data_IF_301145363129
#
_entry.id   IF_301145363129
#
_cell.length_a   1.000
_cell.length_b   1.000
_cell.length_c   1.000
_cell.angle_alpha   90.00
_cell.angle_beta   90.00
_cell.angle_gamma   90.00
#
_symmetry.space_group_name_H-M   'P 1'
#
loop_
_entity.id
_entity.type
_entity.pdbx_description
1 polymer ?
#
# COMPACT_ATOMS: atom_id res chain seq x y z
N UNK A 1 55.23 8.97 -15.55
CA UNK A 1 54.33 8.24 -15.59
C UNK A 1 53.40 8.32 -14.66
N UNK A 2 52.03 8.64 -14.87
CA UNK A 2 50.53 9.05 -14.18
C UNK A 2 50.07 7.66 -14.76
N UNK A 3 50.13 6.58 -13.41
CA UNK A 3 48.40 5.49 -13.52
C UNK A 3 47.31 6.39 -13.11
N UNK A 4 46.57 6.35 -14.28
CA UNK A 4 45.20 6.51 -13.82
C UNK A 4 44.28 6.08 -12.98
N UNK A 5 43.30 6.62 -12.45
CA UNK A 5 41.96 6.15 -11.45
C UNK A 5 40.84 5.89 -13.07
N UNK A 6 40.59 4.32 -12.66
CA UNK A 6 39.46 4.00 -13.48
C UNK A 6 37.93 4.54 -12.47
N UNK A 7 37.52 5.33 -13.21
CA UNK A 7 35.91 5.84 -12.91
C UNK A 7 35.09 4.60 -12.83
N UNK A 8 34.22 3.57 -12.02
CA UNK A 8 33.14 2.84 -12.80
C UNK A 8 32.33 3.73 -12.51
N UNK A 9 31.57 4.04 -14.16
CA UNK A 9 30.41 5.01 -13.77
C UNK A 9 29.44 3.81 -13.87
N UNK A 10 28.61 4.04 -12.51
CA UNK A 10 27.41 3.42 -12.43
C UNK A 10 26.65 3.79 -13.40
N UNK A 11 26.02 2.57 -14.16
CA UNK A 11 25.05 2.87 -15.14
C UNK A 11 22.89 2.89 -14.32
N UNK A 12 23.10 4.61 -14.53
CA UNK A 12 21.67 5.20 -13.79
C UNK A 12 20.94 4.98 -15.13
N UNK A 13 19.84 3.37 -15.34
CA UNK A 13 18.86 3.33 -15.80
C UNK A 13 17.85 4.07 -15.58
N UNK A 14 16.89 4.53 -16.68
CA UNK A 14 15.35 5.63 -16.05
C UNK A 14 14.70 4.31 -16.51
N UNK A 15 14.23 3.29 -14.88
CA UNK A 15 12.89 2.60 -15.11
C UNK A 15 11.76 3.46 -14.80
N UNK A 16 11.37 4.00 -16.24
CA UNK A 16 9.80 4.54 -15.41
C UNK A 16 9.12 3.19 -15.23
N UNK A 17 8.47 3.21 -14.09
CA UNK A 17 7.71 2.09 -13.53
C UNK A 17 6.42 2.31 -14.52
N UNK A 18 6.50 1.09 -15.35
CA UNK A 18 5.28 0.60 -16.17
C UNK A 18 4.27 0.42 -15.28
N UNK A 19 3.57 1.10 -14.77
CA UNK A 19 2.16 1.43 -14.55
C UNK A 19 1.05 1.17 -15.38
N UNK A 20 0.20 -0.12 -15.85
CA UNK A 20 -0.99 -0.38 -16.60
C UNK A 20 -2.12 1.38 -16.32
N UNK A 21 -1.57 1.80 -17.46
CA UNK A 21 -2.63 3.14 -17.92
C UNK A 21 -4.08 2.81 -17.68
N UNK A 22 -4.22 1.91 -17.41
CA UNK A 22 -5.94 1.26 -17.44
C UNK A 22 -6.74 1.35 -15.87
N UNK A 23 -5.70 1.97 -14.97
CA UNK A 23 -6.69 2.61 -13.28
C UNK A 23 -7.27 3.72 -13.51
N UNK A 24 -8.02 4.01 -12.95
CA UNK A 24 -8.39 5.35 -12.70
C UNK A 24 -8.10 6.16 -11.53
N UNK A 25 -7.16 7.06 -11.89
CA UNK A 25 -5.98 8.01 -11.47
C UNK A 25 -6.76 8.47 -10.24
N UNK A 26 -7.77 7.88 -9.47
CA UNK A 26 -8.32 8.96 -8.07
C UNK A 26 -7.80 7.80 -7.27
N UNK A 27 -6.77 8.30 -6.08
CA UNK A 27 -6.54 7.67 -4.93
C UNK A 27 -6.41 8.85 -3.91
N UNK A 28 -7.21 9.73 -3.68
CA UNK A 28 -7.48 10.51 -2.75
C UNK A 28 -8.62 9.18 -1.89
N UNK A 29 -7.59 8.84 -0.13
CA UNK A 29 -8.07 8.35 0.35
C UNK A 29 -9.44 8.48 1.22
N UNK A 30 -10.36 8.70 0.40
CA UNK A 30 -11.72 9.27 0.96
C UNK A 30 -12.54 8.04 1.83
N UNK A 31 -11.56 8.22 2.95
CA UNK A 31 -12.44 7.82 4.27
C UNK A 31 -13.54 8.49 4.99
N UNK A 32 -14.61 8.06 4.74
CA UNK A 32 -15.76 8.06 5.24
C UNK A 32 -15.80 8.49 6.77
N UNK A 33 -14.74 7.90 7.50
CA UNK A 33 -14.94 8.31 8.90
C UNK A 33 -13.99 9.08 9.01
N UNK A 34 -13.43 10.62 8.58
CA UNK A 34 -12.58 11.20 8.55
C UNK A 34 -12.92 12.75 7.50
N UNK A 35 -13.87 11.94 6.39
CA UNK A 35 -13.98 13.19 5.19
C UNK A 35 -14.56 14.41 5.75
N UNK A 36 -15.23 14.76 7.08
CA UNK A 36 -15.34 16.11 7.55
C UNK A 36 -13.37 16.82 7.50
N UNK A 37 -12.77 15.79 7.78
CA UNK A 37 -11.38 16.65 8.42
C UNK A 37 -10.67 17.78 6.58
N UNK A 38 -10.07 18.53 7.26
CA UNK A 38 -9.75 19.55 6.22
C UNK A 38 -8.42 18.72 5.32
N UNK A 39 -8.16 18.72 4.51
CA UNK A 39 -6.79 18.24 3.73
C UNK A 39 -6.06 19.73 3.23
N UNK A 40 -5.13 19.94 3.35
CA UNK A 40 -4.05 21.02 2.69
C UNK A 40 -4.10 20.64 1.24
N UNK A 41 -4.49 21.29 0.34
CA UNK A 41 -4.97 20.88 -0.98
C UNK A 41 -3.75 21.39 -1.70
N UNK A 42 -2.44 22.18 -1.00
CA UNK A 42 -1.59 22.84 -1.84
C UNK A 42 -0.13 22.11 -2.19
N UNK A 43 -0.23 21.05 -2.31
CA UNK A 43 0.57 20.23 -2.90
C UNK A 43 0.97 19.62 -4.31
N UNK A 44 2.25 20.12 -4.92
CA UNK A 44 2.67 19.46 -6.07
C UNK A 44 3.56 17.96 -6.19
N UNK A 45 2.46 17.18 -6.61
CA UNK A 45 2.54 15.44 -6.19
C UNK A 45 3.61 15.49 -7.39
N UNK A 46 4.67 14.83 -6.80
CA UNK A 46 6.09 14.88 -7.70
C UNK A 46 5.98 12.61 -7.54
N UNK A 47 7.01 11.88 -8.75
CA UNK A 47 7.01 10.63 -8.62
C UNK A 47 8.98 10.66 -8.34
N UNK A 48 8.82 9.67 -7.69
CA UNK A 48 10.48 9.68 -7.46
C UNK A 48 11.39 8.94 -8.35
N UNK A 49 12.43 9.28 -8.62
CA UNK A 49 13.65 8.52 -9.39
C UNK A 49 13.80 7.40 -8.56
N UNK A 50 13.52 6.08 -8.99
CA UNK A 50 13.70 4.54 -8.32
C UNK A 50 14.96 3.98 -8.89
N UNK A 51 15.76 3.21 -8.35
CA UNK A 51 17.32 3.02 -7.75
C UNK A 51 16.73 1.81 -7.48
N UNK A 52 18.08 0.32 -7.61
CA UNK A 52 17.87 -0.80 -6.32
C UNK A 52 19.57 -0.80 -6.29
N UNK A 53 19.58 -0.90 -4.96
CA UNK A 53 20.89 -1.01 -4.30
C UNK A 53 20.76 -1.99 -3.50
N UNK A 54 21.67 -2.95 -3.68
CA UNK A 54 21.66 -4.31 -2.49
C UNK A 54 20.18 -5.09 -2.55
N UNK A 55 19.38 -4.85 -3.82
CA UNK A 55 17.96 -5.73 -3.95
C UNK A 55 17.05 -4.66 -3.07
N UNK A 56 17.24 -3.35 -2.10
CA UNK A 56 16.57 -2.42 -1.84
C UNK A 56 16.66 -1.42 -3.10
N UNK A 57 14.66 -0.76 -2.39
CA UNK A 57 14.49 0.27 -3.76
C UNK A 57 14.82 1.89 -3.14
N UNK A 58 15.61 2.24 -3.72
CA UNK A 58 16.11 3.78 -3.43
C UNK A 58 15.60 4.69 -4.28
N UNK A 59 14.95 5.70 -3.74
CA UNK A 59 14.29 6.80 -3.95
C UNK A 59 14.32 7.84 -3.86
N UNK A 60 15.10 8.32 -4.96
CA UNK A 60 15.41 10.03 -5.09
C UNK A 60 14.39 11.04 -5.68
N UNK A 61 14.12 11.92 -5.09
CA UNK A 61 13.47 13.09 -5.18
C UNK A 61 14.01 14.55 -5.67
N UNK A 62 14.09 15.30 -6.61
CA UNK A 62 14.47 16.45 -6.83
C UNK A 62 13.24 17.61 -6.76
N UNK A 63 14.04 19.02 -6.57
CA UNK A 63 12.57 20.17 -5.83
C UNK A 63 13.61 21.46 -5.89
N UNK A 64 12.80 22.78 -6.52
CA UNK A 64 12.68 23.73 -6.22
C UNK A 64 12.10 24.16 -5.41
N UNK A 65 12.18 25.64 -4.59
CA UNK A 65 11.14 26.30 -4.11
C UNK A 65 9.92 25.60 -3.93
N UNK A 66 8.94 25.47 -3.12
CA UNK A 66 7.79 25.24 -2.67
C UNK A 66 7.17 24.25 -1.99
N UNK A 67 6.10 23.22 -2.46
CA UNK A 67 5.25 22.55 -1.53
C UNK A 67 5.51 21.24 -2.03
N UNK A 68 5.84 19.97 -1.82
CA UNK A 68 5.72 18.63 -2.84
C UNK A 68 5.40 17.41 -2.02
N UNK A 69 4.31 16.51 -2.40
CA UNK A 69 4.05 15.32 -2.18
C UNK A 69 4.92 14.19 -2.53
N UNK A 70 5.55 12.99 -2.65
CA UNK A 70 5.62 12.10 -3.25
C UNK A 70 5.13 10.72 -3.40
N UNK A 71 4.15 11.24 -4.85
CA UNK A 71 3.65 9.91 -4.84
C UNK A 71 3.42 8.64 -4.43
N UNK A 72 4.66 8.01 -4.25
CA UNK A 72 5.45 6.47 -4.01
C UNK A 72 5.60 6.53 -2.45
N UNK A 73 5.69 6.99 -1.57
CA UNK A 73 5.77 6.96 -0.15
C UNK A 73 4.52 8.07 0.67
N UNK A 74 4.20 9.08 -0.15
CA UNK A 74 2.83 10.02 0.35
C UNK A 74 4.15 11.26 1.59
N UNK A 75 5.21 11.18 1.46
CA UNK A 75 6.24 11.98 2.38
C UNK A 75 6.12 13.64 1.54
N UNK A 76 5.43 14.53 2.31
CA UNK A 76 5.49 16.28 1.70
C UNK A 76 6.33 17.01 2.69
N UNK A 77 7.11 17.95 1.56
CA UNK A 77 8.07 18.77 2.33
C UNK A 77 8.06 20.29 1.37
N UNK A 78 8.37 21.11 2.41
CA UNK A 78 8.15 22.51 1.97
C UNK A 78 10.07 22.70 1.28
N UNK A 79 10.07 23.77 0.71
CA UNK A 79 11.68 23.87 0.78
C UNK A 79 11.45 25.34 0.33
N UNK A 80 12.59 26.22 0.13
CA UNK A 80 13.02 27.73 0.01
C UNK A 80 13.93 27.52 -0.97
N UNK A 81 14.82 26.41 -1.62
CA UNK A 81 16.01 26.94 -2.31
C UNK A 81 15.60 25.00 -3.00
N UNK A 82 16.87 25.31 -3.97
CA UNK A 82 16.68 23.24 -4.43
C UNK A 82 16.61 22.44 -3.27
N UNK A 83 16.71 21.52 -3.56
CA UNK A 83 17.09 19.92 -2.63
C UNK A 83 16.80 18.80 -3.47
N UNK A 84 17.86 18.18 -3.67
CA UNK A 84 17.66 16.69 -3.61
C UNK A 84 17.61 15.87 -2.15
N UNK A 85 16.66 14.84 -2.43
CA UNK A 85 15.86 14.01 -1.52
C UNK A 85 16.26 12.59 -1.67
N UNK A 86 16.79 11.79 -1.28
CA UNK A 86 16.92 10.14 -1.01
C UNK A 86 16.21 9.75 0.23
N UNK A 87 15.17 8.40 -0.21
CA UNK A 87 14.71 7.90 0.52
C UNK A 87 14.86 6.28 0.56
N UNK A 88 14.45 5.74 1.78
CA UNK A 88 14.07 3.92 1.08
C UNK A 88 13.01 3.63 2.44
N UNK A 89 12.37 2.95 1.93
CA UNK A 89 11.26 2.06 3.28
C UNK A 89 12.08 1.67 4.01
N UNK A 90 12.24 1.72 5.16
CA UNK A 90 12.90 1.15 6.92
C UNK A 90 12.49 -0.26 7.51
N UNK A 91 13.12 -1.00 7.88
CA UNK A 91 12.05 -2.40 8.68
C UNK A 91 11.89 -1.70 10.16
N UNK A 92 10.38 -2.04 10.69
CA UNK A 92 10.15 -1.90 11.73
C UNK A 92 10.73 -3.03 13.50
N UNK A 93 10.93 -3.94 12.28
CA UNK A 93 11.26 -5.13 13.14
C UNK A 93 12.26 -5.03 14.13
N UNK A 94 13.75 -4.13 13.86
CA UNK A 94 14.57 -3.88 15.09
C UNK A 94 14.45 -3.23 16.25
N UNK A 95 12.74 -2.08 15.84
CA UNK A 95 12.41 -1.19 16.82
C UNK A 95 11.22 -2.01 17.88
N UNK A 96 10.67 -2.90 17.54
CA UNK A 96 9.18 -3.51 17.95
C UNK A 96 9.38 -3.46 19.58
N UNK A 97 10.38 -3.93 19.92
CA UNK A 97 10.80 -4.42 21.43
C UNK A 97 10.76 -2.70 22.06
N UNK A 98 11.04 -2.11 21.33
CA UNK A 98 11.39 -0.61 22.33
C UNK A 98 9.99 0.08 22.57
N UNK A 99 8.93 0.19 20.94
CA UNK A 99 7.91 0.75 20.51
C UNK A 99 6.69 -0.16 21.66
N UNK A 100 6.97 -1.35 22.26
CA UNK A 100 6.20 -1.70 22.55
C UNK A 100 6.16 -1.87 24.47
N UNK A 101 7.62 -1.21 24.83
CA UNK A 101 8.36 -0.93 26.47
C UNK A 101 7.28 0.30 26.47
N UNK A 102 7.35 1.48 25.46
CA UNK A 102 6.80 2.40 26.00
C UNK A 102 5.52 2.56 25.56
N UNK A 103 4.55 1.43 25.30
CA UNK A 103 3.65 1.62 24.79
C UNK A 103 2.71 2.25 23.64
N UNK A 104 3.71 2.21 22.20
CA UNK A 104 3.33 2.97 20.80
C UNK A 104 3.30 1.44 20.11
N UNK A 105 2.65 2.05 18.86
CA UNK A 105 2.89 1.16 17.80
C UNK A 105 2.78 1.43 16.42
N UNK A 106 3.34 0.46 15.53
CA UNK A 106 3.74 1.84 14.19
C UNK A 106 1.87 2.12 13.75
N UNK A 107 2.41 3.56 12.80
CA UNK A 107 1.68 4.49 12.63
C UNK A 107 1.48 4.77 11.19
N UNK A 108 2.66 4.35 10.22
CA UNK A 108 2.77 4.50 8.95
C UNK A 108 4.44 3.96 8.40
N UNK A 109 4.46 4.72 7.43
CA UNK A 109 5.82 3.91 7.09
C UNK A 109 6.95 4.33 8.37
N UNK A 110 8.23 3.70 7.78
CA UNK A 110 9.62 4.09 8.60
C UNK A 110 9.93 4.13 6.82
N UNK A 111 10.72 5.45 7.10
CA UNK A 111 11.83 6.28 6.11
C UNK A 111 13.01 6.61 6.56
N UNK A 112 13.94 5.79 5.78
CA UNK A 112 15.55 6.47 5.74
C UNK A 112 15.83 7.40 4.93
N UNK A 113 15.67 8.69 5.72
CA UNK A 113 15.43 9.78 4.53
C UNK A 113 16.97 10.48 4.92
N UNK A 114 17.67 10.44 4.05
CA UNK A 114 18.78 11.82 3.33
C UNK A 114 19.07 12.57 2.77
N UNK A 115 19.19 13.94 2.89
CA UNK A 115 19.50 14.78 2.16
C UNK A 115 20.45 14.66 1.43
N UNK A 116 20.38 15.14 0.14
CA UNK A 116 21.85 15.15 -1.04
C UNK A 116 22.31 16.67 -1.07
N UNK A 117 21.70 17.15 -1.16
CA UNK A 117 21.58 18.62 -1.39
C UNK A 117 20.77 19.61 -0.87
N UNK A 118 20.54 20.53 -0.16
CA UNK A 118 19.79 21.89 -0.15
C UNK A 118 19.44 21.85 1.72
N UNK A 119 17.94 22.15 2.12
CA UNK A 119 17.38 22.15 2.96
C UNK A 119 16.23 22.15 3.17
N UNK A 120 15.26 21.32 3.82
CA UNK A 120 13.80 21.01 4.06
C UNK A 120 13.93 22.17 5.26
N UNK A 121 12.64 22.97 5.02
CA UNK A 121 11.63 23.72 6.37
C UNK A 121 11.14 22.92 6.90
N UNK A 122 10.28 22.20 6.02
CA UNK A 122 8.58 21.41 6.91
C UNK A 122 8.48 19.84 6.16
N UNK A 123 8.74 19.17 6.73
CA UNK A 123 8.23 17.43 6.60
C UNK A 123 6.92 16.83 7.04
N UNK A 124 6.25 16.24 6.80
CA UNK A 124 4.91 15.65 6.59
C UNK A 124 5.32 14.53 6.61
N UNK A 125 5.29 13.78 7.41
CA UNK A 125 5.42 12.57 7.62
C UNK A 125 3.96 11.37 7.43
N UNK A 126 3.83 10.66 6.52
CA UNK A 126 2.58 10.28 6.30
C UNK A 126 2.10 9.28 7.50
N UNK A 127 0.76 9.23 7.79
CA UNK A 127 0.27 8.08 8.45
C UNK A 127 -1.23 7.16 8.27
N UNK A 128 -1.53 6.32 8.37
CA UNK A 128 -2.80 5.53 8.16
C UNK A 128 -3.50 5.61 9.92
N UNK A 129 -3.52 6.25 10.64
CA UNK A 129 -4.24 6.79 11.98
C UNK A 129 -5.86 7.28 10.92
N UNK A 130 -6.76 6.80 11.37
CA UNK A 130 -8.31 7.61 11.50
C UNK A 130 -8.54 8.35 12.24
N UNK A 131 -8.87 9.66 12.19
CA UNK A 131 -8.75 10.64 13.59
C UNK A 131 -10.55 10.99 13.34
N UNK A 132 -11.31 10.35 12.29
CA UNK A 132 -12.61 10.43 12.53
C UNK A 132 -13.27 10.19 13.32
N UNK A 133 -13.76 10.98 13.91
CA UNK A 133 -14.62 10.33 15.47
C UNK A 133 -16.12 10.01 15.16
N UNK A 134 -16.81 9.05 14.98
CA UNK A 134 -18.07 8.85 14.97
C UNK A 134 -18.48 10.02 16.19
N UNK A 135 -18.14 10.23 17.11
CA UNK A 135 -18.85 10.97 18.12
C UNK A 135 -17.79 11.97 18.84
N UNK A 136 -17.48 12.92 18.52
CA UNK A 136 -16.32 13.92 18.77
C UNK A 136 -14.65 13.59 18.55
N UNK A 137 -14.05 14.77 18.25
CA UNK A 137 -13.12 15.46 18.13
C UNK A 137 -11.93 15.05 19.12
N UNK A 138 -11.55 14.70 19.71
CA UNK A 138 -10.36 14.59 20.80
C UNK A 138 -9.03 14.96 20.85
N UNK A 139 -9.33 15.97 21.77
CA UNK A 139 -8.43 17.01 21.99
C UNK A 139 -6.52 16.59 22.21
N UNK A 140 -6.92 15.37 22.70
CA UNK A 140 -5.60 14.43 23.17
C UNK A 140 -5.01 13.68 21.56
N UNK A 141 -5.55 14.16 20.55
CA UNK A 141 -4.94 13.28 19.44
C UNK A 141 -3.41 13.41 18.98
N UNK A 142 -3.09 14.77 19.36
CA UNK A 142 -2.01 15.65 18.95
C UNK A 142 -1.25 14.45 20.48
N UNK A 143 -1.93 13.92 22.07
CA UNK A 143 -0.56 13.60 22.87
C UNK A 143 -0.60 11.61 22.64
N UNK A 144 -1.49 11.17 22.03
CA UNK A 144 -1.29 9.75 21.40
C UNK A 144 -0.62 9.45 19.97
N UNK A 145 -0.13 10.84 18.97
CA UNK A 145 0.65 10.52 18.01
C UNK A 145 1.96 11.12 18.06
N UNK A 146 3.38 10.14 17.83
CA UNK A 146 4.32 10.89 17.93
C UNK A 146 5.69 10.38 16.52
N UNK A 147 6.52 10.58 16.53
CA UNK A 147 7.04 10.35 15.57
C UNK A 147 8.47 9.55 16.42
N UNK A 148 8.99 8.56 15.80
CA UNK A 148 9.91 7.19 16.09
C UNK A 148 11.14 8.02 15.10
N UNK A 149 12.22 8.21 16.05
CA UNK A 149 13.10 9.11 15.13
C UNK A 149 14.46 7.75 15.67
N UNK A 150 15.42 7.11 14.63
CA UNK A 150 16.51 6.82 14.86
C UNK A 150 17.89 7.29 14.44
N UNK A 151 18.56 7.70 15.67
CA UNK A 151 20.13 8.30 15.14
C UNK A 151 21.07 7.66 15.49
N UNK A 152 22.09 7.20 14.19
CA UNK A 152 23.06 6.67 14.83
C UNK A 152 23.03 5.12 15.55
N UNK A 153 22.69 5.10 16.44
CA UNK A 153 22.01 4.00 17.64
C UNK A 153 21.01 4.31 18.48
N UNK A 154 20.53 5.92 19.14
CA UNK A 154 19.75 6.22 19.78
C UNK A 154 18.70 6.35 18.67
N UNK A 155 17.82 5.81 19.77
CA UNK A 155 16.57 6.13 19.33
C UNK A 155 15.17 6.44 20.29
N UNK A 156 14.49 8.02 19.53
CA UNK A 156 13.82 8.77 20.57
C UNK A 156 12.18 8.77 19.80
N UNK A 157 11.36 8.97 20.69
CA UNK A 157 9.80 9.28 20.54
C UNK A 157 9.68 10.84 21.14
N UNK A 158 9.77 11.54 19.88
CA UNK A 158 9.30 13.16 19.57
C UNK A 158 8.17 13.32 19.47
N UNK A 159 7.73 14.56 19.74
CA UNK A 159 6.50 15.41 19.60
C UNK A 159 6.25 15.98 18.22
N UNK A 160 5.52 15.74 17.77
CA UNK A 160 4.90 16.53 16.55
C UNK A 160 4.20 18.32 16.60
N UNK A 161 4.57 18.61 15.66
CA UNK A 161 4.34 20.46 15.58
C UNK A 161 2.53 20.34 15.21
N UNK A 162 2.00 19.58 14.35
CA UNK A 162 0.69 19.00 13.93
C UNK A 162 0.57 18.24 13.59
N UNK A 163 -0.66 17.36 13.86
CA UNK A 163 -1.66 15.94 13.36
C UNK A 163 -2.88 16.73 12.57
N UNK A 164 -2.39 15.88 11.17
CA UNK A 164 -3.18 16.37 10.13
C UNK A 164 -3.81 15.44 9.87
N UNK A 165 -4.87 15.19 8.68
CA UNK A 165 -5.53 14.26 8.21
C UNK A 165 -4.58 12.64 7.93
N UNK A 166 -3.98 13.17 7.29
CA UNK A 166 -3.00 11.57 6.37
C UNK A 166 -1.30 12.07 6.63
N UNK A 167 -1.26 13.38 7.78
CA UNK A 167 -0.02 13.31 8.00
C UNK A 167 0.97 13.88 9.46
N UNK A 168 1.78 13.54 9.95
CA UNK A 168 1.90 14.61 10.76
C UNK A 168 3.25 15.53 10.53
N UNK A 169 3.04 16.75 11.04
CA UNK A 169 4.09 17.75 10.41
C UNK A 169 5.31 17.99 11.46
N UNK A 170 6.65 17.99 11.07
CA UNK A 170 7.55 17.93 12.01
C UNK A 170 8.28 19.82 11.26
N UNK A 171 8.95 20.48 12.15
CA UNK A 171 9.60 21.85 11.85
C UNK A 171 10.43 21.39 11.69
N UNK A 172 11.30 21.56 10.79
CA UNK A 172 13.25 21.52 10.24
C UNK A 172 14.25 20.42 11.06
N UNK A 173 13.30 18.98 10.26
CA UNK A 173 14.00 18.42 11.42
C UNK A 173 15.81 18.01 11.11
N UNK A 174 15.92 16.85 11.55
CA UNK A 174 17.61 16.41 11.26
C UNK A 174 16.70 14.92 10.70
N UNK A 175 18.15 15.05 9.83
CA UNK A 175 17.70 13.83 8.67
C UNK A 175 18.02 12.03 8.65
N UNK A 176 17.49 11.31 8.83
CA UNK A 176 17.79 10.02 9.52
C UNK A 176 16.50 8.99 9.90
N UNK A 177 16.42 7.74 10.05
CA UNK A 177 15.05 7.09 9.88
C UNK A 177 13.68 7.93 11.03
N UNK A 178 13.12 7.52 10.49
CA UNK A 178 11.74 8.98 10.90
C UNK A 178 10.69 7.62 10.70
N UNK A 179 9.38 7.38 11.59
CA UNK A 179 8.25 6.55 11.19
C UNK A 179 7.28 7.49 12.35
N UNK A 180 5.96 7.58 12.11
CA UNK A 180 4.97 7.94 12.66
C UNK A 180 4.37 6.65 13.73
N UNK A 181 4.19 7.16 14.54
CA UNK A 181 3.90 5.95 15.64
C UNK A 181 2.62 6.79 16.74
N UNK A 182 1.77 5.55 17.10
CA UNK A 182 0.57 5.83 18.02
C UNK A 182 0.96 4.72 18.92
N UNK A 183 0.30 5.33 20.12
CA UNK A 183 -0.18 5.28 21.43
C UNK A 183 -0.94 3.38 20.95
N UNK A 184 -0.28 2.72 21.59
CA UNK A 184 -0.87 1.36 21.18
C UNK A 184 -2.54 0.63 21.26
N UNK A 185 -3.34 1.28 21.72
CA UNK A 185 -4.53 0.80 21.86
C UNK A 185 -5.39 2.32 21.25
N UNK A 186 -6.85 1.97 20.74
CA UNK A 186 -8.00 2.38 20.73
C UNK A 186 -7.95 3.20 19.25
N UNK A 187 -6.96 2.79 18.41
CA UNK A 187 -6.97 3.30 17.08
C UNK A 187 -7.86 2.81 15.58
N UNK A 188 -8.79 3.62 15.32
CA UNK A 188 -8.88 3.05 13.75
C UNK A 188 -7.94 3.72 12.72
N UNK A 189 -7.69 2.81 11.70
CA UNK A 189 -6.68 2.91 10.82
C UNK A 189 -7.72 2.97 9.17
N UNK A 190 -6.88 4.06 8.47
CA UNK A 190 -7.55 3.79 6.72
C UNK A 190 -6.10 1.95 6.31
N UNK A 191 -7.14 1.67 5.84
CA UNK A 191 -6.81 0.34 4.89
C UNK A 191 -7.12 0.13 3.87
N UNK A 192 -5.95 -0.59 3.57
CA UNK A 192 -6.12 -1.47 1.75
C UNK A 192 -6.33 -2.54 1.95
N UNK A 193 -7.26 -3.02 0.64
CA UNK A 193 -7.16 -4.06 0.22
C UNK A 193 -6.98 -4.70 -1.08
N UNK A 194 -5.73 -5.54 -1.13
CA UNK A 194 -5.28 -6.05 -2.37
C UNK A 194 -5.38 -7.53 -2.41
N UNK A 195 -6.12 -7.73 -3.51
CA UNK A 195 -6.79 -9.58 -3.47
C UNK A 195 -5.64 -9.66 -5.41
N UNK A 196 -5.11 -11.12 -5.22
CA UNK A 196 -4.37 -11.82 -6.39
C UNK A 196 -4.98 -12.52 -6.59
N UNK A 197 -4.39 -13.10 -7.67
CA UNK A 197 -5.31 -14.45 -8.19
C UNK A 197 -3.74 -15.51 -7.99
N UNK A 198 -3.54 -16.28 -7.36
CA UNK A 198 -2.33 -16.85 -7.63
C UNK A 198 -2.80 -18.10 -9.01
N UNK A 199 -1.37 -18.32 -9.34
CA UNK A 199 -1.25 -19.41 -10.31
C UNK A 199 -1.13 -20.89 -10.74
N UNK A 200 -2.39 -20.75 -10.29
CA UNK A 200 -2.81 -22.73 -10.29
C UNK A 200 -3.69 -23.31 -11.02
N UNK A 201 -3.74 -23.97 -11.02
CA UNK A 201 -4.30 -25.49 -12.07
C UNK A 201 -6.09 -25.08 -11.64
N UNK A 202 -6.58 -24.77 -10.19
CA UNK A 202 -8.09 -23.80 -9.56
C UNK A 202 -7.57 -22.77 -9.29
N UNK A 203 -9.03 -22.19 -9.03
CA UNK A 203 -9.39 -20.70 -8.46
C UNK A 203 -8.18 -20.78 -6.86
N UNK A 204 -7.46 -19.79 -6.87
CA UNK A 204 -6.89 -19.69 -5.58
C UNK A 204 -6.79 -17.96 -5.35
N UNK A 205 -7.40 -17.45 -4.36
CA UNK A 205 -7.32 -16.22 -4.38
C UNK A 205 -6.71 -15.76 -2.99
N UNK A 206 -5.89 -14.74 -2.89
CA UNK A 206 -4.98 -14.43 -1.86
C UNK A 206 -5.50 -13.04 -1.94
N UNK A 207 -6.21 -12.57 -0.41
CA UNK A 207 -6.67 -11.05 -0.37
C UNK A 207 -5.89 -10.87 1.07
N UNK A 208 -5.34 -9.81 0.62
CA UNK A 208 -4.76 -8.90 2.15
C UNK A 208 -5.35 -7.93 2.31
N UNK A 209 -5.40 -7.92 3.82
CA UNK A 209 -6.04 -6.69 4.63
C UNK A 209 -5.08 -5.89 5.70
N UNK A 210 -4.62 -4.78 5.41
CA UNK A 210 -3.92 -3.86 5.84
C UNK A 210 -3.63 -2.76 6.26
N UNK A 211 -2.93 -1.99 6.72
CA UNK A 211 -3.14 -0.45 7.30
C UNK A 211 -2.45 0.12 5.66
N UNK A 212 -3.13 1.17 5.58
CA UNK A 212 -2.69 2.05 4.12
C UNK A 212 -1.61 2.57 4.30
N UNK A 213 -0.33 1.66 4.66
CA UNK A 213 1.01 1.71 3.78
C UNK A 213 1.43 1.31 3.17
N UNK A 214 2.17 2.65 2.26
CA UNK A 214 3.06 2.14 0.76
C UNK A 214 3.90 1.53 1.09
N UNK A 215 4.76 1.25 2.00
CA UNK A 215 6.09 0.05 2.30
C UNK A 215 5.24 -1.26 2.22
N UNK A 216 4.20 -1.63 2.95
CA UNK A 216 3.12 -3.09 3.02
C UNK A 216 2.71 -3.37 1.57
N UNK A 217 2.00 -2.17 1.15
CA UNK A 217 1.83 -2.25 -0.70
C UNK A 217 2.92 -2.59 -1.37
N UNK A 218 3.91 -2.08 -1.56
CA UNK A 218 5.05 -2.66 -1.98
C UNK A 218 5.50 -3.42 -2.16
N UNK A 219 5.77 -4.18 -0.56
CA UNK A 219 5.99 -5.70 0.06
C UNK A 219 5.02 -6.48 -0.56
N UNK A 220 3.84 -6.51 -1.15
CA UNK A 220 2.84 -7.25 -1.34
C UNK A 220 2.95 -7.47 -3.21
N UNK A 221 2.86 -6.36 -3.30
CA UNK A 221 3.19 -5.90 -4.86
C UNK A 221 4.65 -7.09 -5.12
N UNK A 222 5.53 -6.60 -4.77
CA UNK A 222 6.98 -7.28 -5.03
C UNK A 222 6.86 -8.63 -5.01
N UNK A 223 6.11 -9.17 -3.76
CA UNK A 223 5.86 -10.69 -3.92
C UNK A 223 4.82 -11.12 -4.48
N UNK A 224 3.69 -10.72 -4.90
CA UNK A 224 2.96 -11.04 -5.68
C UNK A 224 3.54 -11.63 -7.65
N UNK A 225 4.58 -10.18 -7.52
CA UNK A 225 4.55 -10.13 -8.45
C UNK A 225 6.09 -11.64 -9.18
N UNK A 226 6.88 -11.94 -8.17
CA UNK A 226 7.83 -13.09 -8.05
C UNK A 226 6.73 -14.33 -8.15
N UNK A 227 5.79 -13.89 -7.38
CA UNK A 227 4.57 -15.20 -7.53
C UNK A 227 3.90 -15.52 -8.63
N UNK A 228 3.82 -14.60 -9.65
CA UNK A 228 3.36 -14.82 -11.21
C UNK A 228 1.85 -14.77 -10.90
N UNK A 229 1.59 -14.09 -9.77
CA UNK A 229 -0.06 -13.70 -9.85
C UNK A 229 -0.85 -12.83 -10.27
N UNK A 230 -1.86 -12.95 -10.59
CA UNK A 230 -2.42 -11.34 -11.51
C UNK A 230 -3.59 -10.66 -10.62
N UNK A 231 -3.27 -9.04 -10.24
CA UNK A 231 -4.07 -8.83 -9.58
C UNK A 231 -5.64 -8.23 -9.95
N UNK A 232 -6.61 -8.88 -9.21
CA UNK A 232 -7.86 -8.61 -8.92
C UNK A 232 -8.36 -7.23 -8.40
N UNK A 233 -8.71 -6.19 -9.30
CA UNK A 233 -8.65 -4.45 -8.96
C UNK A 233 -10.85 -4.58 -8.23
N UNK A 234 -10.61 -4.47 -6.80
CA UNK A 234 -11.82 -4.13 -6.32
C UNK A 234 -11.35 -2.48 -5.17
N UNK A 235 -12.55 -1.92 -4.75
CA UNK A 235 -12.24 -0.64 -3.62
C UNK A 235 -11.98 -1.47 -3.18
N UNK A 236 -11.40 -0.59 -1.86
CA UNK A 236 -10.69 -0.68 -0.64
C UNK A 236 -11.87 -0.20 0.16
N UNK A 237 -11.83 -0.34 2.09
CA UNK A 237 -12.98 0.13 2.93
C UNK A 237 -12.81 1.40 3.28
N UNK A 238 -13.90 2.12 2.52
CA UNK A 238 -14.29 3.10 2.46
C UNK A 238 -14.55 3.57 4.07
N UNK A 239 -14.75 2.93 5.23
CA UNK A 239 -14.79 3.52 6.34
C UNK A 239 -13.23 2.84 6.79
N UNK A 240 -12.68 3.78 7.92
CA UNK A 240 -11.76 2.80 9.14
C UNK A 240 -11.97 1.68 9.87
N UNK A 241 -11.06 1.08 10.00
CA UNK A 241 -11.03 -0.38 10.52
C UNK A 241 -10.27 -0.09 12.16
N UNK A 242 -10.77 -1.14 13.01
CA UNK A 242 -10.22 -0.72 14.19
C UNK A 242 -8.78 -1.74 14.15
N UNK A 243 -7.05 -1.19 14.32
CA UNK A 243 -6.13 -1.61 14.63
C UNK A 243 -6.09 -2.53 15.43
N UNK A 244 -5.56 -3.87 15.33
CA UNK A 244 -5.44 -4.64 16.84
C UNK A 244 -6.52 -5.67 16.67
N UNK A 245 -7.37 -5.64 15.55
CA UNK A 245 -8.87 -6.76 15.67
C UNK A 245 -8.74 -7.59 14.61
N UNK A 246 -8.94 -8.13 15.15
CA UNK A 246 -9.42 -9.38 14.30
C UNK A 246 -10.00 -9.49 12.77
N UNK A 247 -10.38 -10.13 12.36
CA UNK A 247 -10.78 -10.02 11.24
C UNK A 247 -10.96 -11.33 10.52
N UNK A 248 -12.06 -11.55 9.75
CA UNK A 248 -12.38 -12.84 8.93
C UNK A 248 -12.73 -12.65 7.70
N UNK A 249 -12.67 -13.44 6.83
CA UNK A 249 -13.08 -13.32 5.51
C UNK A 249 -14.35 -14.65 5.25
N UNK A 250 -15.33 -14.32 4.26
CA UNK A 250 -16.02 -14.89 4.10
C UNK A 250 -16.48 -14.66 2.34
N UNK A 251 -16.51 -15.99 2.38
CA UNK A 251 -17.18 -16.24 0.79
C UNK A 251 -18.36 -16.78 0.41
N UNK A 252 -18.93 -16.14 -0.33
CA UNK A 252 -20.49 -16.58 -0.29
C UNK A 252 -20.50 -16.92 -1.96
N UNK A 253 -20.87 -18.99 -2.68
CA UNK A 253 -20.93 -19.79 -3.63
C UNK A 253 -22.47 -20.09 -3.55
N UNK A 254 -22.56 -20.39 -5.06
CA UNK A 254 -23.82 -20.94 -5.56
C UNK A 254 -23.55 -22.25 -4.38
N UNK A 255 -24.82 -23.13 -3.60
CA UNK A 255 -25.38 -23.99 -2.94
C UNK A 255 -24.43 -25.01 -3.09
N UNK A 256 -24.56 -25.45 -3.97
CA UNK A 256 -23.46 -26.84 -4.76
C UNK A 256 -22.40 -26.96 -4.40
N UNK A 257 -21.37 -25.66 -4.30
CA UNK A 257 -20.12 -24.93 -4.03
C UNK A 257 -19.32 -24.81 -2.27
N UNK A 258 -18.77 -25.80 -2.38
CA UNK A 258 -18.32 -25.63 -0.82
C UNK A 258 -16.44 -25.08 -1.56
N UNK A 259 -16.31 -23.55 -1.19
CA UNK A 259 -14.95 -22.97 -1.55
C UNK A 259 -14.40 -23.28 0.27
N UNK A 260 -12.84 -23.68 -0.24
CA UNK A 260 -11.95 -23.94 1.04
C UNK A 260 -11.22 -22.13 1.50
N UNK A 261 -12.01 -21.84 3.01
CA UNK A 261 -11.58 -20.36 3.11
C UNK A 261 -10.63 -20.87 3.86
N UNK A 262 -9.15 -20.37 3.95
CA UNK A 262 -8.16 -20.40 5.41
C UNK A 262 -8.66 -19.55 5.87
N UNK A 263 -9.75 -19.89 7.35
CA UNK A 263 -10.58 -19.73 8.29
C UNK A 263 -9.18 -18.78 9.35
N UNK A 264 -8.50 -18.67 9.27
CA UNK A 264 -7.25 -18.08 10.22
C UNK A 264 -7.74 -16.45 10.09
N UNK A 265 -7.93 -16.03 11.27
CA UNK A 265 -7.98 -14.94 11.81
C UNK A 265 -6.89 -13.83 11.86
N UNK A 266 -7.11 -12.67 11.02
CA UNK A 266 -5.80 -11.88 10.56
C UNK A 266 -6.10 -10.66 11.58
N UNK A 267 -4.85 -10.73 12.60
CA UNK A 267 -5.17 -9.03 13.29
C UNK A 267 -4.45 -7.69 12.53
N UNK A 268 -5.59 -7.03 12.39
CA UNK A 268 -4.96 -5.53 11.48
C UNK A 268 -3.50 -5.39 12.08
N UNK A 269 -2.45 -5.56 11.69
CA UNK A 269 -1.54 -4.75 12.25
C UNK A 269 -0.54 -4.77 10.86
N UNK A 270 0.67 -3.53 10.95
CA UNK A 270 1.65 -3.17 10.56
C UNK A 270 2.61 -4.59 11.07
N UNK A 271 2.63 -5.56 9.94
CA UNK A 271 3.06 -6.31 9.34
C UNK A 271 4.17 -6.45 7.91
N UNK A 272 5.31 -7.40 8.10
CA UNK A 272 5.84 -7.26 6.60
C UNK A 272 6.49 -8.26 6.61
N UNK A 273 6.24 -9.36 5.76
CA UNK A 273 5.31 -9.32 5.08
C UNK A 273 4.28 -9.38 5.50
N UNK A 274 2.80 -8.46 4.96
CA UNK A 274 1.42 -9.12 5.46
C UNK A 274 0.96 -9.98 5.22
N UNK A 275 0.24 -10.87 6.31
CA UNK A 275 -0.35 -12.12 6.27
C UNK A 275 -1.70 -11.88 5.41
N UNK A 276 -2.18 -13.08 4.70
CA UNK A 276 -3.20 -13.02 3.91
C UNK A 276 -4.71 -14.37 4.08
N UNK A 277 -5.82 -13.79 4.04
CA UNK A 277 -6.82 -14.81 4.14
C UNK A 277 -6.74 -15.43 2.55
N UNK A 278 -6.70 -16.55 2.01
CA UNK A 278 -6.64 -17.65 1.23
C UNK A 278 -8.18 -18.12 1.01
N UNK A 279 -8.92 -18.04 -0.42
CA UNK A 279 -9.73 -19.17 -0.79
C UNK A 279 -9.46 -19.56 -2.32
N UNK A 280 -9.75 -20.80 -1.71
CA UNK A 280 -9.66 -21.59 -3.14
C UNK A 280 -10.93 -22.58 -3.29
N UNK A 281 -11.52 -22.83 -4.92
CA UNK A 281 -12.30 -23.26 -5.20
C UNK A 281 -11.82 -24.15 -6.49
N UNK A 282 -12.66 -25.28 -6.63
CA UNK A 282 -11.93 -26.22 -6.96
C UNK A 282 -12.42 -25.74 -8.70
N UNK A 283 -13.37 -25.60 -8.90
CA UNK A 283 -15.34 -25.96 -10.27
C UNK A 283 -15.22 -24.43 -10.02
N UNK A 284 -14.33 -23.08 -10.44
CA UNK A 284 -14.60 -21.96 -10.30
C UNK A 284 -15.15 -21.43 -12.01
N UNK A 285 -16.76 -20.78 -11.79
CA UNK A 285 -17.50 -20.63 -13.13
C UNK A 285 -18.36 -19.40 -12.98
N UNK A 286 -18.67 -18.92 -12.01
CA UNK A 286 -19.27 -18.21 -11.52
C UNK A 286 -18.97 -16.92 -10.73
N UNK A 287 -19.79 -15.82 -10.45
CA UNK A 287 -19.67 -14.79 -9.59
C UNK A 287 -19.66 -15.09 -8.23
N UNK A 288 -19.28 -15.01 -7.37
CA UNK A 288 -19.27 -15.35 -5.55
C UNK A 288 -18.82 -13.37 -5.15
N UNK A 289 -19.16 -13.96 -3.91
CA UNK A 289 -18.75 -12.50 -2.93
C UNK A 289 -17.61 -12.83 -2.29
N UNK A 290 -16.65 -11.97 -1.76
CA UNK A 290 -15.65 -11.86 -0.80
C UNK A 290 -16.15 -10.75 0.22
N UNK A 291 -16.28 -11.37 1.63
CA UNK A 291 -16.80 -10.05 2.46
C UNK A 291 -16.09 -10.07 3.95
N UNK A 292 -15.18 -8.85 4.01
CA UNK A 292 -14.76 -8.50 5.81
C UNK A 292 -15.39 -8.76 6.45
N UNK A 293 -15.36 -9.45 7.67
CA UNK A 293 -16.42 -9.29 8.91
C UNK A 293 -15.27 -8.85 9.85
N UNK A 294 -15.95 -7.97 11.04
CA UNK A 294 -15.24 -7.50 12.47
C UNK A 294 -15.71 -8.60 12.84
N UNK A 295 -14.76 -9.57 13.65
CA UNK A 295 -15.37 -10.87 14.76
C UNK A 295 -16.10 -10.58 15.72
N UNK A 296 -15.29 -9.53 16.51
CA UNK A 296 -16.20 -9.24 17.55
C UNK A 296 -17.82 -8.70 17.54
N UNK A 297 -18.54 -7.93 16.24
CA UNK A 297 -19.59 -7.66 16.05
C UNK A 297 -20.28 -8.11 15.02
N UNK A 298 -19.86 -9.02 14.38
CA UNK A 298 -20.49 -10.06 13.52
C UNK A 298 -20.70 -8.72 12.36
N UNK A 299 -19.89 -7.86 12.13
CA UNK A 299 -20.46 -6.64 11.28
C UNK A 299 -20.09 -6.94 10.08
N UNK A 300 -20.39 -6.54 9.13
CA UNK A 300 -19.77 -6.78 7.85
C UNK A 300 -18.83 -5.30 7.05
N UNK A 301 -17.81 -5.32 7.26
CA UNK A 301 -16.80 -3.89 6.79
C UNK A 301 -17.01 -3.70 5.56
N UNK A 302 -16.62 -4.84 4.73
CA UNK A 302 -16.57 -4.25 3.31
C UNK A 302 -17.05 -5.79 2.71
N UNK A 303 -17.74 -5.57 1.23
CA UNK A 303 -17.96 -6.74 0.61
C UNK A 303 -18.01 -6.20 -0.85
N UNK A 304 -17.69 -7.20 -1.63
CA UNK A 304 -17.19 -7.20 -3.09
C UNK A 304 -18.20 -8.55 -3.86
N UNK A 305 -18.20 -8.30 -5.12
CA UNK A 305 -18.62 -9.38 -6.00
C UNK A 305 -17.46 -9.50 -7.05
N UNK A 306 -16.62 -10.68 -6.66
CA UNK A 306 -15.60 -11.38 -8.15
C UNK A 306 -16.19 -11.73 -8.84
N UNK A 307 -16.37 -10.91 -9.91
CA UNK A 307 -17.02 -11.77 -11.54
C UNK A 307 -16.23 -12.80 -11.78
N UNK A 308 -16.47 -13.44 -12.66
CA UNK A 308 -15.94 -14.78 -13.40
C UNK A 308 -14.99 -14.24 -14.46
N UNK A 309 -15.19 -13.00 -15.00
CA UNK A 309 -14.99 -12.03 -16.00
C UNK A 309 -13.10 -11.87 -15.38
N UNK A 310 -13.34 -11.31 -13.79
CA UNK A 310 -11.86 -10.72 -13.43
C UNK A 310 -10.88 -11.73 -13.20
N UNK A 311 -11.23 -12.91 -13.14
CA UNK A 311 -10.71 -14.21 -12.56
C UNK A 311 -10.44 -14.90 -13.93
N UNK A 312 -11.00 -15.02 -15.31
CA UNK A 312 -10.34 -16.02 -16.16
C UNK A 312 -9.76 -15.24 -16.97
N UNK A 313 -9.63 -13.89 -17.26
CA UNK A 313 -9.04 -13.10 -18.22
C UNK A 313 -10.11 -12.82 -19.37
N UNK A 314 -9.43 -12.28 -20.65
CA UNK A 314 -10.33 -12.73 -21.72
C UNK A 314 -10.09 -13.69 -22.57
N UNK A 315 -11.01 -14.32 -22.80
CA UNK A 315 -11.62 -15.81 -23.52
C UNK A 315 -10.73 -15.81 -25.14
N UNK A 316 -9.69 -16.50 -25.93
CA UNK A 316 -9.28 -16.00 -26.83
C UNK A 316 -10.46 -16.49 -28.16
N UNK A 317 -10.64 -15.66 -28.66
CA UNK A 317 -12.10 -14.97 -29.88
C UNK A 317 -11.55 -16.78 -30.75
N UNK A 318 -13.34 -17.36 -30.11
CA UNK A 318 -12.95 -18.46 -30.99
C UNK A 318 -12.65 -18.78 -33.03
N UNK A 319 -12.05 -19.10 -33.46
CA UNK A 319 -11.81 -19.04 -34.45
C UNK A 319 -13.60 -19.40 -35.43
N UNK A 320 -13.36 -18.29 -35.80
CA UNK A 320 -14.76 -18.57 -37.11
C UNK A 320 -14.52 -19.63 -37.88
N UNK A 321 -15.81 -20.22 -37.65
CA UNK A 321 -15.69 -21.82 -38.30
C UNK A 321 -15.05 -22.20 -39.94
N UNK A 322 -14.61 -22.87 -40.08
CA UNK A 322 -14.01 -23.56 -41.24
C UNK A 322 -15.32 -23.16 -42.46
N UNK A 323 -15.50 -22.36 -43.34
CA UNK A 323 -16.36 -22.68 -44.48
C UNK A 323 -16.06 -23.71 -45.27
N UNK A 324 -16.30 -25.33 -45.19
CA UNK A 324 -16.40 -26.06 -46.17
C UNK A 324 -16.30 -24.94 -47.79
N UNK A 325 -15.76 -25.77 -48.78
CA UNK A 325 -16.03 -25.43 -50.11
C UNK A 325 -17.03 -26.41 -50.57
N UNK A 326 -17.66 -25.26 -51.23
CA UNK A 326 -19.16 -25.99 -51.97
C UNK A 326 -18.49 -26.80 -53.45
N UNK A 327 -18.52 -27.89 -53.62
CA UNK A 327 -18.39 -29.08 -53.97
C UNK A 327 -18.87 -28.52 -55.61
N UNK A 328 -18.14 -28.22 -56.47
CA UNK A 328 -18.38 -27.86 -58.27
C UNK A 328 -18.74 -29.17 -58.46
N UNK A 329 -20.38 -29.35 -59.03
CA UNK A 329 -20.45 -30.43 -60.19
C UNK A 329 -20.36 -30.22 -60.89
N UNK A 330 -19.51 -30.83 -62.24
CA UNK A 330 -19.28 -30.90 -63.01
C UNK A 330 -20.44 -31.35 -63.82
N UNK A 331 -21.13 -31.00 -64.59
CA UNK A 331 -22.46 -31.89 -65.52
C UNK A 331 -21.07 -32.61 -67.06
N UNK A 332 -21.83 -33.77 -67.02
CA UNK A 332 -20.84 -34.44 -68.48
C UNK A 332 -22.12 -33.56 -69.48
N UNK A 333 -21.99 -33.83 -70.70
CA UNK A 333 -22.37 -34.28 -71.73
C UNK A 333 -21.56 -35.16 -72.71
#
# INVERSE_FOLDING_TARGET
>A
MAMSKESIEGTSSKVKLHQDDSLPRNTLMECLTCSHLKTDDKWTVVEPYLSTENEISIYRLESLAGSYECRVSGLRWTCKKRVSVQYHFGSWDPHKAVLQSVGYRQGGPLLDIKIMEGKLEEVHLPHFACFGVEDHYNPTIKQSVRVLHVEENNVSIEKVAKVTRFHVKLLQPSFSLRGVVLQALGFSVHTDLLIYQARTAHLTIRTYLMPCDPALREAVEKQEKHLGSKRIVKPRPEKSLRLTTDYILKTYCPSDIKPSVNTKRIELAHINPPNYFEVFIRDADFDFSLNICCKGRKQLKWSQEIRKADYRGPQPDTPEGEIEPSGAHLGQS
#
